data_IF_225764458604
#
_entry.id   IF_225764458604
#
_cell.length_a   1.000
_cell.length_b   1.000
_cell.length_c   1.000
_cell.angle_alpha   90.00
_cell.angle_beta   90.00
_cell.angle_gamma   90.00
#
_symmetry.space_group_name_H-M   'P 1'
#
loop_
_entity.id
_entity.type
_entity.pdbx_description
1 polymer ?
#
# COMPACT_ATOMS: atom_id res chain seq x y z
N UNK A 1 17.45 -7.12 4.70
CA UNK A 1 18.23 -5.89 5.79
C UNK A 1 20.22 -6.17 5.39
N UNK A 2 20.12 -7.41 4.83
CA UNK A 2 21.55 -7.56 4.72
C UNK A 2 22.27 -6.59 3.63
N UNK A 3 21.67 -6.26 2.50
CA UNK A 3 22.15 -5.28 1.26
C UNK A 3 22.05 -3.76 1.72
N UNK A 4 21.59 -3.76 2.71
CA UNK A 4 21.41 -2.21 3.37
C UNK A 4 22.34 -1.95 4.39
N UNK A 5 23.52 -3.04 4.49
CA UNK A 5 24.53 -2.69 5.53
C UNK A 5 25.63 -2.02 4.76
N UNK A 6 26.67 -1.40 5.66
CA UNK A 6 27.48 -0.47 4.40
C UNK A 6 29.01 -1.62 4.57
N UNK A 7 28.91 -3.05 5.59
CA UNK A 7 30.19 -3.57 5.74
C UNK A 7 29.84 -5.08 4.50
N UNK A 8 30.52 -4.43 3.38
CA UNK A 8 30.53 -5.33 2.26
C UNK A 8 31.53 -6.21 2.48
N UNK A 9 32.50 -6.50 3.38
CA UNK A 9 33.46 -7.56 3.53
C UNK A 9 32.48 -8.93 3.93
N UNK A 10 32.76 -10.02 3.56
CA UNK A 10 32.25 -11.26 4.04
C UNK A 10 30.77 -11.84 3.35
N UNK A 11 30.32 -10.46 2.71
CA UNK A 11 28.81 -10.59 2.04
C UNK A 11 28.75 -11.42 1.25
N UNK A 12 29.87 -11.77 0.35
CA UNK A 12 29.42 -12.46 -1.15
C UNK A 12 29.76 -13.84 -0.03
N UNK A 13 30.29 -14.61 0.73
CA UNK A 13 30.70 -15.82 1.72
C UNK A 13 29.27 -16.02 1.63
N UNK A 14 28.41 -14.95 3.13
CA UNK A 14 27.67 -15.43 3.32
C UNK A 14 26.72 -15.90 2.98
N UNK A 15 26.43 -14.89 1.59
CA UNK A 15 24.96 -15.15 0.57
C UNK A 15 25.57 -16.88 -0.29
N UNK A 16 27.07 -16.89 -0.66
CA UNK A 16 27.58 -18.15 -1.01
C UNK A 16 26.77 -19.25 0.26
N UNK A 17 26.79 -18.80 1.15
CA UNK A 17 26.57 -20.53 2.08
C UNK A 17 25.15 -20.08 2.10
N UNK A 18 24.29 -18.98 2.17
CA UNK A 18 22.84 -18.93 1.96
C UNK A 18 22.20 -19.66 1.06
N UNK A 19 22.90 -19.32 -0.56
CA UNK A 19 22.54 -19.69 -1.12
C UNK A 19 22.77 -21.54 -1.62
N UNK A 20 23.88 -22.40 -0.91
CA UNK A 20 24.33 -23.61 -0.78
C UNK A 20 23.25 -24.18 -0.09
N UNK A 21 22.68 -23.24 1.07
CA UNK A 21 21.88 -23.94 1.84
C UNK A 21 20.37 -24.61 1.59
N UNK A 22 20.39 -25.93 2.06
CA UNK A 22 19.02 -26.46 1.84
C UNK A 22 17.82 -26.01 1.53
N UNK A 23 17.60 -24.68 1.87
CA UNK A 23 16.10 -23.78 2.11
C UNK A 23 16.15 -22.99 0.75
N UNK A 24 17.32 -23.11 -0.50
CA UNK A 24 17.06 -22.54 -1.49
C UNK A 24 17.18 -23.56 -2.54
N UNK A 25 15.99 -23.11 -3.27
CA UNK A 25 15.75 -24.26 -4.42
C UNK A 25 15.91 -23.17 -5.77
N UNK A 26 17.40 -22.86 -6.07
CA UNK A 26 18.16 -22.33 -7.15
C UNK A 26 17.78 -23.42 -8.71
N UNK A 27 17.63 -22.35 -9.64
CA UNK A 27 17.41 -22.79 -11.40
C UNK A 27 18.33 -22.04 -11.75
N UNK A 28 19.11 -22.53 -12.66
CA UNK A 28 20.29 -22.15 -13.25
C UNK A 28 19.03 -21.57 -14.95
N UNK A 29 18.38 -20.65 -15.08
CA UNK A 29 17.61 -19.98 -16.02
C UNK A 29 18.69 -19.63 -17.16
N UNK A 30 20.26 -19.00 -17.85
CA UNK A 30 21.17 -18.64 -18.20
C UNK A 30 22.17 -19.91 -18.18
N UNK A 31 22.12 -21.13 -18.87
CA UNK A 31 23.03 -21.80 -18.82
C UNK A 31 24.64 -21.11 -19.53
N UNK A 32 25.36 -20.83 -19.16
CA UNK A 32 26.54 -20.02 -19.79
C UNK A 32 27.14 -21.12 -20.49
N UNK A 33 27.60 -21.49 -21.62
CA UNK A 33 28.88 -22.35 -22.52
C UNK A 33 30.21 -22.57 -21.57
N UNK A 34 31.05 -22.49 -21.11
CA UNK A 34 32.03 -23.14 -20.38
C UNK A 34 33.19 -22.68 -21.28
N UNK A 35 33.02 -23.21 -22.50
CA UNK A 35 33.85 -23.25 -24.09
C UNK A 35 34.04 -21.62 -24.00
N UNK A 36 33.19 -20.65 -24.29
CA UNK A 36 33.34 -19.25 -24.66
C UNK A 36 34.15 -18.09 -23.31
N UNK A 37 34.47 -19.12 -22.32
CA UNK A 37 35.25 -18.62 -21.46
C UNK A 37 37.03 -18.14 -22.10
N UNK A 38 37.09 -18.52 -23.41
CA UNK A 38 38.41 -18.64 -23.30
C UNK A 38 38.57 -16.84 -23.81
N UNK A 39 38.81 -15.54 -22.88
CA UNK A 39 39.36 -14.41 -23.19
C UNK A 39 39.48 -14.16 -22.23
N UNK A 40 40.98 -14.07 -21.50
CA UNK A 40 41.37 -13.41 -19.93
C UNK A 40 40.92 -12.06 -19.31
N UNK A 41 39.89 -11.55 -19.90
CA UNK A 41 40.03 -10.27 -19.63
C UNK A 41 38.35 -9.62 -19.14
N UNK A 42 37.45 -10.63 -19.64
CA UNK A 42 35.52 -10.56 -19.51
C UNK A 42 35.11 -10.81 -17.96
N UNK A 43 34.27 -9.69 -17.60
CA UNK A 43 34.07 -10.02 -15.66
C UNK A 43 32.91 -11.49 -16.07
N UNK A 44 32.76 -12.07 -14.97
CA UNK A 44 32.03 -13.63 -14.85
C UNK A 44 30.67 -13.13 -14.81
N UNK A 45 30.11 -11.76 -14.69
CA UNK A 45 29.23 -10.59 -14.01
C UNK A 45 28.25 -10.83 -15.46
N UNK A 46 26.92 -10.58 -15.75
CA UNK A 46 26.14 -9.73 -16.51
C UNK A 46 25.78 -8.55 -16.61
N UNK A 47 26.93 -7.94 -17.23
CA UNK A 47 27.26 -6.12 -17.26
C UNK A 47 25.66 -5.53 -17.72
N UNK A 48 24.98 -6.07 -18.20
CA UNK A 48 23.47 -5.18 -18.13
C UNK A 48 22.78 -6.26 -18.46
N UNK A 49 21.16 -5.87 -17.82
CA UNK A 49 19.94 -6.64 -17.42
C UNK A 49 18.95 -6.11 -17.56
N UNK A 50 18.04 -6.06 -18.66
CA UNK A 50 17.10 -5.63 -19.18
C UNK A 50 15.28 -6.18 -19.12
N UNK A 51 14.94 -6.01 -18.41
CA UNK A 51 13.45 -6.42 -18.08
C UNK A 51 12.17 -6.06 -19.18
N UNK A 52 11.27 -6.76 -19.80
CA UNK A 52 10.35 -6.70 -20.85
C UNK A 52 9.48 -7.37 -19.70
N UNK A 53 7.81 -6.99 -19.16
CA UNK A 53 6.62 -7.88 -19.15
C UNK A 53 5.91 -7.52 -20.38
N UNK A 54 5.43 -8.97 -20.65
CA UNK A 54 4.16 -8.61 -22.02
C UNK A 54 3.59 -10.20 -21.83
N UNK A 55 2.18 -9.68 -21.91
CA UNK A 55 0.64 -11.10 -22.07
C UNK A 55 1.06 -11.90 -22.77
N UNK A 56 1.50 -11.30 -24.00
CA UNK A 56 2.02 -12.57 -25.31
C UNK A 56 3.18 -13.28 -25.05
N UNK A 57 4.39 -12.26 -24.01
CA UNK A 57 5.56 -12.95 -23.88
C UNK A 57 6.19 -13.56 -22.63
N UNK A 58 5.18 -13.23 -21.66
CA UNK A 58 5.05 -13.13 -20.82
C UNK A 58 6.22 -12.45 -19.87
N UNK A 59 7.80 -13.09 -18.69
CA UNK A 59 8.45 -11.89 -18.35
C UNK A 59 10.00 -12.38 -19.25
N UNK A 60 10.22 -11.13 -19.88
CA UNK A 60 11.41 -11.85 -20.75
C UNK A 60 13.10 -10.86 -19.85
N UNK A 61 13.77 -11.63 -19.55
CA UNK A 61 14.61 -11.28 -19.02
C UNK A 61 16.12 -11.13 -20.33
N UNK A 62 16.30 -10.34 -20.68
CA UNK A 62 17.33 -9.79 -22.07
C UNK A 62 18.79 -9.06 -21.67
N UNK A 63 19.58 -9.99 -21.72
CA UNK A 63 20.85 -9.73 -21.24
C UNK A 63 22.07 -9.71 -21.98
N UNK A 64 23.31 -8.72 -22.10
CA UNK A 64 24.48 -9.10 -23.20
C UNK A 64 25.59 -9.21 -22.24
N UNK A 65 26.49 -10.15 -23.09
CA UNK A 65 27.91 -10.42 -22.63
C UNK A 65 28.79 -10.70 -23.87
N UNK A 66 29.93 -10.23 -24.19
CA UNK A 66 31.00 -10.34 -24.82
C UNK A 66 30.66 -10.23 -26.51
N UNK A 67 29.50 -9.36 -26.83
CA UNK A 67 29.09 -9.29 -27.96
C UNK A 67 27.83 -10.15 -28.42
N UNK A 68 27.74 -11.00 -27.16
CA UNK A 68 26.39 -11.76 -27.18
C UNK A 68 25.15 -11.53 -26.85
N UNK A 69 23.93 -11.58 -27.41
CA UNK A 69 22.52 -11.07 -26.78
C UNK A 69 22.21 -12.65 -26.27
N UNK A 70 21.71 -12.64 -25.12
CA UNK A 70 21.17 -13.97 -24.21
C UNK A 70 20.10 -13.41 -23.94
N UNK A 71 19.08 -14.09 -23.87
CA UNK A 71 17.49 -13.76 -23.40
C UNK A 71 17.00 -14.76 -22.65
N UNK A 72 16.24 -14.69 -21.68
CA UNK A 72 15.64 -15.41 -20.88
C UNK A 72 13.89 -15.49 -20.96
N UNK A 73 12.90 -16.46 -20.74
CA UNK A 73 11.95 -15.69 -20.83
C UNK A 73 11.24 -17.31 -19.65
N UNK A 74 10.34 -16.21 -18.72
CA UNK A 74 10.11 -16.25 -17.59
C UNK A 74 8.68 -16.27 -17.93
N UNK A 75 7.65 -18.20 -17.27
CA UNK A 75 6.51 -18.02 -16.80
C UNK A 75 5.93 -16.62 -16.47
N UNK A 76 4.99 -15.82 -16.30
CA UNK A 76 4.08 -15.05 -15.38
C UNK A 76 4.18 -15.70 -13.93
N UNK A 77 4.59 -15.21 -12.64
CA UNK A 77 4.98 -15.78 -11.57
C UNK A 77 3.21 -16.38 -11.10
N UNK A 78 3.00 -17.40 -11.18
CA UNK A 78 1.69 -18.02 -11.13
C UNK A 78 1.04 -17.48 -9.60
N UNK A 79 2.46 -17.28 -8.43
CA UNK A 79 2.15 -17.05 -7.92
C UNK A 79 2.71 -15.85 -6.76
N UNK A 80 2.43 -14.81 -6.49
CA UNK A 80 2.99 -13.40 -6.09
C UNK A 80 4.36 -13.92 -5.21
N UNK A 81 5.73 -13.01 -5.52
CA UNK A 81 6.59 -12.71 -5.14
C UNK A 81 7.21 -13.29 -3.81
N UNK A 82 8.04 -14.22 -3.37
CA UNK A 82 8.74 -14.48 -2.11
C UNK A 82 8.54 -13.12 -1.10
N UNK A 83 7.67 -13.52 -0.31
CA UNK A 83 7.53 -12.06 0.35
C UNK A 83 8.99 -11.46 0.92
N UNK A 84 9.28 -10.62 0.63
CA UNK A 84 10.02 -9.76 1.52
C UNK A 84 9.06 -9.32 2.73
N UNK A 85 10.17 -9.60 4.28
CA UNK A 85 9.69 -10.04 5.78
C UNK A 85 8.58 -8.67 5.93
N UNK A 86 8.85 -7.78 4.91
CA UNK A 86 7.88 -6.53 4.92
C UNK A 86 6.67 -5.78 4.68
N UNK A 87 6.35 -7.18 3.34
CA UNK A 87 4.88 -6.75 2.60
C UNK A 87 3.81 -7.79 3.31
N UNK A 88 3.59 -8.26 4.34
CA UNK A 88 3.00 -8.97 4.90
C UNK A 88 1.77 -8.08 5.41
N UNK A 89 1.15 -7.03 4.70
CA UNK A 89 -0.03 -6.07 5.50
C UNK A 89 -1.16 -6.19 4.28
N UNK A 90 -0.68 -6.66 2.79
CA UNK A 90 -1.63 -5.99 1.13
C UNK A 90 -1.89 -7.16 1.14
N UNK A 91 -2.71 -8.31 1.52
CA UNK A 91 -3.36 -9.24 0.53
C UNK A 91 -4.45 -9.91 1.86
N UNK A 92 -5.55 -8.96 1.61
CA UNK A 92 -6.80 -9.64 1.70
C UNK A 92 -8.06 -8.52 0.99
N UNK A 93 -7.56 -8.36 -0.21
CA UNK A 93 -9.21 -7.42 -0.81
C UNK A 93 -9.37 -8.45 -2.03
N UNK A 94 -10.27 -9.17 -2.19
CA UNK A 94 -10.91 -9.53 -3.22
C UNK A 94 -12.18 -9.02 -3.76
N UNK A 95 -12.32 -9.25 -4.97
CA UNK A 95 -13.09 -8.95 -5.82
C UNK A 95 -14.15 -7.69 -6.06
N UNK A 96 -13.89 -6.52 -5.12
CA UNK A 96 -14.07 -4.93 -5.42
C UNK A 96 -13.65 -4.35 -6.03
N UNK A 97 -12.41 -4.41 -6.33
CA UNK A 97 -11.58 -2.80 -6.89
C UNK A 97 -10.76 -3.92 -7.73
N UNK A 98 -11.20 -3.79 -8.87
CA UNK A 98 -10.88 -3.74 -10.67
C UNK A 98 -10.26 -2.28 -10.38
N UNK A 99 -9.12 -1.99 -9.32
CA UNK A 99 -8.19 -0.91 -9.09
C UNK A 99 -7.66 -0.70 -10.50
N UNK A 100 -8.33 0.37 -11.31
CA UNK A 100 -7.96 0.02 -12.82
C UNK A 100 -6.72 -0.16 -13.36
N UNK A 101 -6.52 -1.67 -13.72
CA UNK A 101 -5.15 -1.60 -13.92
C UNK A 101 -4.71 -0.94 -15.33
N UNK A 102 -3.73 -0.34 -15.32
CA UNK A 102 -3.30 0.48 -16.51
C UNK A 102 -2.87 0.02 -17.11
N UNK A 103 -4.27 0.02 -18.30
CA UNK A 103 -4.20 -0.70 -19.64
C UNK A 103 -3.85 -0.16 -20.36
N UNK A 104 -2.45 0.47 -19.83
CA UNK A 104 -1.32 1.40 -21.08
C UNK A 104 0.00 0.76 -20.99
N UNK A 105 0.79 0.31 -21.37
CA UNK A 105 2.28 0.37 -21.48
C UNK A 105 2.42 2.09 -20.88
N UNK A 106 3.56 1.97 -19.86
CA UNK A 106 4.25 2.83 -19.42
C UNK A 106 4.82 4.53 -21.00
N UNK A 107 3.76 5.43 -20.57
CA UNK A 107 4.60 6.72 -21.43
C UNK A 107 5.93 7.00 -22.10
N UNK A 108 6.03 5.81 -23.41
CA UNK A 108 7.60 5.98 -23.84
C UNK A 108 7.35 6.83 -25.18
N UNK A 109 8.35 7.88 -24.92
CA UNK A 109 8.46 9.34 -26.17
C UNK A 109 9.52 8.19 -27.53
N UNK A 110 9.11 8.45 -28.41
CA UNK A 110 9.95 8.49 -29.82
C UNK A 110 11.42 8.25 -29.57
N UNK A 111 11.99 7.70 -30.10
CA UNK A 111 13.45 7.57 -30.02
C UNK A 111 14.15 8.82 -30.59
N UNK A 112 13.38 9.49 -31.68
CA UNK A 112 13.99 10.20 -32.30
C UNK A 112 14.53 11.29 -31.74
N UNK A 113 13.50 11.61 -30.86
CA UNK A 113 13.43 13.13 -30.20
C UNK A 113 14.76 12.66 -28.93
N UNK A 114 15.67 11.65 -29.05
CA UNK A 114 16.90 12.11 -28.13
C UNK A 114 18.30 11.24 -29.53
N UNK A 115 17.52 10.81 -30.44
CA UNK A 115 18.19 11.03 -31.67
C UNK A 115 19.69 12.08 -31.76
N UNK A 116 20.97 11.82 -31.40
CA UNK A 116 22.16 13.22 -32.22
C UNK A 116 21.49 13.73 -33.31
N UNK A 117 22.20 15.16 -33.04
CA UNK A 117 22.34 15.58 -34.40
C UNK A 117 22.56 14.78 -35.98
N UNK A 118 21.76 14.51 -36.87
CA UNK A 118 22.12 14.11 -37.87
C UNK A 118 23.50 14.65 -38.82
N UNK A 119 23.86 15.70 -38.29
CA UNK A 119 25.15 16.21 -39.13
C UNK A 119 26.29 16.26 -38.45
N UNK A 120 26.27 15.50 -37.26
CA UNK A 120 27.29 15.42 -36.62
C UNK A 120 28.58 14.87 -36.81
N UNK A 121 28.13 13.52 -37.59
CA UNK A 121 28.99 13.01 -38.38
C UNK A 121 29.06 13.04 -40.27
N UNK A 122 28.35 13.93 -40.00
CA UNK A 122 28.26 14.08 -42.03
C UNK A 122 29.46 14.77 -42.58
N UNK A 123 30.10 15.60 -41.92
CA UNK A 123 31.63 16.03 -42.53
C UNK A 123 32.51 14.76 -42.54
N UNK A 124 32.40 13.81 -41.97
CA UNK A 124 33.29 12.81 -41.40
C UNK A 124 33.10 11.69 -42.70
N UNK A 125 31.70 11.38 -43.00
CA UNK A 125 31.34 10.72 -43.41
C UNK A 125 31.14 10.86 -45.66
N UNK A 126 30.84 11.90 -45.84
CA UNK A 126 30.40 12.96 -47.26
C UNK A 126 32.04 13.36 -47.74
N UNK A 127 32.81 14.07 -46.67
CA UNK A 127 34.25 14.85 -47.42
C UNK A 127 34.98 14.00 -47.22
N UNK A 128 36.15 13.79 -48.38
CA UNK A 128 37.17 13.30 -48.02
C UNK A 128 38.06 14.03 -46.82
N UNK A 129 38.84 13.33 -46.67
CA UNK A 129 39.91 13.82 -45.67
C UNK A 129 40.80 14.79 -46.43
N UNK A 130 41.16 15.01 -47.42
CA UNK A 130 41.99 16.05 -48.12
C UNK A 130 41.12 17.34 -47.87
N UNK A 131 39.99 17.42 -48.45
CA UNK A 131 39.04 18.65 -48.56
C UNK A 131 38.33 18.90 -47.59
N UNK A 132 38.58 18.74 -46.37
CA UNK A 132 37.94 19.16 -44.84
C UNK A 132 38.72 20.46 -44.78
N UNK A 133 39.91 20.87 -45.11
CA UNK A 133 40.72 21.87 -44.23
C UNK A 133 39.84 22.81 -45.94
N UNK A 134 39.36 22.86 -46.68
CA UNK A 134 38.51 23.66 -48.19
C UNK A 134 37.30 24.07 -47.63
N UNK A 135 37.19 23.33 -47.25
CA UNK A 135 35.88 23.81 -46.12
C UNK A 135 35.73 24.82 -44.93
N UNK A 136 37.04 25.15 -44.48
CA UNK A 136 37.04 26.15 -43.75
C UNK A 136 37.16 27.48 -44.12
N UNK A 137 38.00 27.44 -45.47
CA UNK A 137 38.03 28.44 -46.05
C UNK A 137 36.76 29.54 -46.87
N UNK A 138 36.75 30.36 -47.59
CA UNK A 138 36.14 31.43 -47.82
C UNK A 138 35.09 30.74 -48.97
N UNK A 139 33.65 29.97 -48.60
CA UNK A 139 32.76 29.75 -49.30
C UNK A 139 33.02 29.76 -50.89
N UNK A 140 33.22 29.01 -51.58
CA UNK A 140 34.02 28.90 -52.94
C UNK A 140 32.51 28.11 -53.57
N UNK A 141 31.71 28.70 -54.91
CA UNK A 141 30.65 28.20 -55.64
C UNK A 141 30.41 27.01 -56.13
N UNK A 142 31.38 26.11 -56.13
CA UNK A 142 31.77 25.29 -56.78
C UNK A 142 30.94 24.09 -57.03
N UNK A 143 30.93 23.27 -57.94
CA UNK A 143 29.79 21.88 -58.12
C UNK A 143 30.02 21.39 -56.76
N UNK A 144 31.29 20.73 -56.36
CA UNK A 144 31.38 19.96 -55.71
C UNK A 144 30.76 20.40 -54.22
N UNK A 145 31.05 21.55 -53.82
CA UNK A 145 30.52 22.20 -52.60
C UNK A 145 28.61 22.43 -52.42
N UNK A 146 28.06 22.36 -53.76
CA UNK A 146 26.64 22.50 -54.09
C UNK A 146 26.75 21.02 -53.93
N UNK A 147 27.02 20.41 -54.23
CA UNK A 147 26.76 18.80 -54.03
C UNK A 147 26.80 18.64 -52.41
N UNK A 148 27.53 18.66 -51.89
CA UNK A 148 27.85 18.68 -50.76
C UNK A 148 26.22 19.60 -49.44
N UNK A 149 26.19 20.54 -49.65
CA UNK A 149 24.79 21.18 -49.36
C UNK A 149 23.95 20.22 -49.76
N UNK A 150 23.53 20.34 -51.00
CA UNK A 150 22.63 19.62 -51.64
C UNK A 150 22.42 17.71 -50.93
N UNK A 151 23.47 17.37 -50.36
CA UNK A 151 23.40 15.71 -49.70
C UNK A 151 23.07 16.24 -48.45
N UNK A 152 23.37 17.30 -47.39
CA UNK A 152 23.30 17.84 -46.20
C UNK A 152 21.84 18.18 -46.22
N UNK A 153 21.35 19.06 -47.07
CA UNK A 153 20.04 19.17 -46.98
C UNK A 153 19.09 17.82 -47.02
N UNK A 154 19.43 16.42 -47.79
CA UNK A 154 18.10 15.42 -48.17
C UNK A 154 18.67 15.09 -46.78
N UNK A 155 19.48 15.05 -45.96
CA UNK A 155 19.60 14.25 -44.97
C UNK A 155 19.05 14.82 -44.17
N UNK A 156 18.77 16.41 -43.34
CA UNK A 156 18.07 17.12 -42.72
C UNK A 156 16.67 17.11 -43.32
N UNK A 157 16.13 16.85 -44.73
CA UNK A 157 14.88 16.45 -44.74
C UNK A 157 14.54 15.51 -44.33
N UNK A 158 15.32 14.11 -44.75
CA UNK A 158 14.92 12.96 -43.89
C UNK A 158 14.59 12.93 -42.43
N UNK A 159 15.44 13.51 -42.03
CA UNK A 159 15.41 13.39 -40.49
C UNK A 159 14.26 14.69 -39.99
N UNK A 160 13.87 15.75 -40.43
CA UNK A 160 12.80 16.25 -40.06
C UNK A 160 11.51 15.96 -40.88
N UNK A 161 11.65 15.45 -41.31
CA UNK A 161 10.17 14.12 -41.75
C UNK A 161 10.06 13.02 -41.12
N UNK A 162 10.72 12.14 -40.78
CA UNK A 162 10.73 11.37 -39.62
C UNK A 162 10.23 12.30 -37.68
N UNK A 163 10.96 13.21 -37.61
CA UNK A 163 11.07 14.35 -36.35
C UNK A 163 8.92 14.49 -36.51
N UNK A 164 9.31 15.05 -37.78
CA UNK A 164 7.41 15.30 -37.62
C UNK A 164 6.40 14.04 -37.90
N UNK A 165 6.59 13.24 -38.23
CA UNK A 165 5.49 11.68 -37.83
C UNK A 165 6.07 11.68 -36.54
N UNK A 166 7.10 11.60 -36.31
CA UNK A 166 6.98 11.22 -34.32
C UNK A 166 6.42 12.29 -33.57
N UNK A 167 6.15 13.52 -34.23
CA UNK A 167 5.80 14.73 -33.45
C UNK A 167 3.95 14.44 -33.33
N UNK A 168 4.22 14.26 -34.61
CA UNK A 168 2.26 13.69 -35.03
C UNK A 168 1.61 12.87 -34.31
N UNK A 169 2.10 11.98 -33.99
CA UNK A 169 2.28 10.71 -33.20
C UNK A 169 1.90 10.94 -31.82
N UNK A 170 3.16 11.30 -31.24
CA UNK A 170 2.98 12.01 -30.03
C UNK A 170 1.70 12.74 -29.76
N UNK A 171 1.37 14.00 -30.66
CA UNK A 171 0.11 14.57 -30.31
C UNK A 171 -1.45 13.77 -30.44
N UNK A 172 -1.03 13.12 -31.86
CA UNK A 172 -2.63 11.88 -31.36
C UNK A 172 -2.93 11.53 -30.14
N UNK A 173 -1.10 10.11 -29.35
CA UNK A 173 -1.25 9.78 -28.37
C UNK A 173 -1.86 10.93 -26.65
N UNK A 174 -1.13 11.79 -26.81
CA UNK A 174 -2.12 12.92 -25.55
C UNK A 174 -3.32 12.77 -26.09
N UNK A 175 -3.83 13.21 -27.59
CA UNK A 175 -5.34 13.90 -27.13
C UNK A 175 -6.50 12.00 -26.83
N UNK A 176 -5.84 11.11 -27.48
CA UNK A 176 -6.30 9.86 -26.84
C UNK A 176 -5.91 9.64 -25.30
N UNK A 177 -5.27 10.25 -24.62
CA UNK A 177 -5.02 10.24 -23.49
C UNK A 177 -5.87 11.18 -22.54
N UNK A 178 -6.07 11.94 -22.92
CA UNK A 178 -7.02 13.24 -22.64
C UNK A 178 -8.67 12.80 -22.80
N UNK A 179 -8.46 12.22 -23.77
CA UNK A 179 -10.09 11.63 -24.01
C UNK A 179 -10.24 10.09 -22.94
N UNK A 180 -9.24 9.44 -22.65
CA UNK A 180 -9.46 8.60 -21.81
C UNK A 180 -9.88 9.34 -20.42
N UNK A 181 -8.58 9.75 -19.96
CA UNK A 181 -8.65 11.02 -18.36
C UNK A 181 -10.39 11.37 -18.18
N UNK A 182 -10.61 12.25 -19.44
CA UNK A 182 -12.37 12.40 -19.10
C UNK A 182 -13.27 11.21 -19.01
N UNK A 183 -13.10 10.53 -19.54
CA UNK A 183 -13.72 8.97 -19.51
C UNK A 183 -13.92 8.49 -18.04
N UNK A 184 -12.14 8.02 -17.65
CA UNK A 184 -12.31 8.12 -16.14
C UNK A 184 -12.83 8.93 -15.11
N UNK A 185 -12.55 10.44 -15.41
CA UNK A 185 -13.29 11.07 -14.37
C UNK A 185 -15.14 11.12 -14.69
N UNK A 186 -15.06 10.85 -15.67
CA UNK A 186 -17.00 10.65 -15.75
C UNK A 186 -17.21 9.38 -14.80
N UNK A 187 -16.64 8.23 -15.26
CA UNK A 187 -16.91 6.89 -14.92
C UNK A 187 -16.41 7.23 -12.94
N UNK A 188 -15.43 8.25 -12.39
CA UNK A 188 -15.13 8.37 -10.85
C UNK A 188 -16.38 9.39 -10.39
N UNK A 189 -16.81 10.41 -11.30
CA UNK A 189 -17.65 11.19 -11.20
C UNK A 189 -19.38 10.04 -10.79
N UNK A 190 -19.55 9.34 -11.53
CA UNK A 190 -20.96 8.25 -11.46
C UNK A 190 -20.46 7.36 -10.92
N UNK A 191 -19.74 7.20 -10.01
CA UNK A 191 -19.37 5.98 -9.43
C UNK A 191 -19.61 6.90 -7.17
N UNK A 192 -18.94 7.78 -7.73
CA UNK A 192 -19.69 8.71 -6.75
C UNK A 192 -20.71 9.23 -6.14
N UNK A 193 -21.40 9.26 -7.86
CA UNK A 193 -23.13 9.93 -7.25
C UNK A 193 -23.45 8.24 -7.09
N UNK A 194 -23.16 7.45 -7.56
CA UNK A 194 -23.63 5.57 -6.66
C UNK A 194 -23.35 5.80 -5.25
N UNK A 195 -22.39 5.82 -4.66
CA UNK A 195 -22.10 6.40 -3.77
C UNK A 195 -22.90 6.89 -2.90
N UNK A 196 -23.10 8.22 -3.40
CA UNK A 196 -23.95 9.49 -3.10
C UNK A 196 -25.20 8.54 -2.88
N UNK A 197 -26.21 8.14 -3.50
CA UNK A 197 -27.18 7.83 -4.02
C UNK A 197 -28.08 6.42 -3.08
N UNK A 198 -26.38 5.23 -2.79
CA UNK A 198 -26.59 4.21 -1.83
C UNK A 198 -26.74 4.72 -0.18
N UNK A 199 -25.94 5.89 -0.13
CA UNK A 199 -25.63 6.59 1.02
C UNK A 199 -26.81 7.76 1.61
N UNK A 200 -27.73 8.45 0.28
CA UNK A 200 -28.21 9.46 0.55
C UNK A 200 -29.76 8.64 0.64
N UNK A 201 -30.68 9.36 1.20
CA UNK A 201 -32.10 8.75 1.42
C UNK A 201 -33.42 10.03 1.44
N UNK A 202 -34.62 10.93 0.37
CA UNK A 202 -34.98 11.66 0.83
C UNK A 202 -35.55 11.77 1.58
N UNK A 203 -35.34 12.81 2.87
CA UNK A 203 -36.53 11.99 4.03
C UNK A 203 -37.72 13.27 3.56
N UNK A 204 -38.39 12.81 4.71
CA UNK A 204 -40.20 13.48 4.33
C UNK A 204 -40.30 14.72 4.35
N UNK A 205 -39.60 15.39 4.65
CA UNK A 205 -39.27 16.91 3.88
C UNK A 205 -39.07 17.11 3.03
N UNK A 206 -38.40 16.05 1.66
CA UNK A 206 -38.15 16.65 0.36
C UNK A 206 -36.88 16.53 0.53
N UNK A 207 -36.14 16.69 1.42
CA UNK A 207 -34.43 17.28 1.29
C UNK A 207 -33.88 16.33 1.14
N UNK A 208 -32.85 15.93 0.70
CA UNK A 208 -31.55 14.92 0.42
C UNK A 208 -30.74 14.95 1.46
N UNK A 209 -30.91 14.54 2.72
CA UNK A 209 -29.63 14.13 3.71
C UNK A 209 -28.72 12.96 3.26
N UNK A 210 -27.41 13.46 2.84
CA UNK A 210 -26.23 12.86 2.75
C UNK A 210 -26.17 11.66 4.22
N UNK A 211 -25.71 10.56 3.87
CA UNK A 211 -25.11 9.77 5.19
C UNK A 211 -25.85 9.01 5.73
N UNK A 212 -27.25 9.81 5.97
CA UNK A 212 -28.27 9.24 7.63
C UNK A 212 -28.31 7.63 7.21
N UNK A 213 -28.88 7.19 6.09
CA UNK A 213 -29.75 6.12 5.76
C UNK A 213 -28.61 5.00 6.09
N UNK A 214 -27.55 4.53 6.07
CA UNK A 214 -26.92 3.54 6.14
C UNK A 214 -26.68 3.23 7.64
N UNK A 215 -25.82 4.29 8.31
CA UNK A 215 -25.36 4.10 9.56
C UNK A 215 -26.30 4.49 10.45
N UNK A 216 -27.69 5.34 10.50
CA UNK A 216 -29.02 4.90 11.30
C UNK A 216 -29.60 3.75 11.35
N UNK A 217 -29.61 3.63 9.78
CA UNK A 217 -30.61 2.71 9.97
C UNK A 217 -29.83 1.43 9.77
N UNK A 218 -28.50 0.74 9.76
CA UNK A 218 -27.44 -0.16 10.37
C UNK A 218 -28.00 -0.05 11.80
N UNK A 219 -27.39 0.46 12.39
CA UNK A 219 -27.31 0.92 13.78
C UNK A 219 -28.82 0.77 14.20
N UNK A 220 -29.63 0.69 13.97
CA UNK A 220 -31.28 0.19 14.60
C UNK A 220 -31.30 -1.23 14.04
N UNK A 221 -31.12 -1.71 13.25
CA UNK A 221 -30.81 -2.84 12.79
C UNK A 221 -30.42 -3.96 13.57
N UNK A 222 -28.86 -3.17 14.02
CA UNK A 222 -28.25 -3.83 14.84
C UNK A 222 -28.83 -3.97 16.56
N UNK A 223 -29.18 -2.56 16.52
CA UNK A 223 -29.73 -2.83 17.96
C UNK A 223 -31.23 -3.71 18.24
N UNK A 224 -32.13 -3.75 16.88
CA UNK A 224 -33.21 -4.43 16.88
C UNK A 224 -32.40 -6.07 16.92
N UNK A 225 -31.49 -6.26 16.24
CA UNK A 225 -30.67 -7.96 16.44
C UNK A 225 -30.14 -8.16 18.08
N UNK A 226 -29.92 -7.10 18.64
CA UNK A 226 -29.08 -6.89 19.71
C UNK A 226 -30.37 -7.42 21.06
N UNK A 227 -31.46 -6.99 20.81
CA UNK A 227 -32.46 -6.68 21.42
C UNK A 227 -33.24 -8.04 21.58
N UNK A 228 -33.31 -8.63 20.03
CA UNK A 228 -33.61 -10.12 20.19
C UNK A 228 -32.49 -11.11 20.72
N UNK A 229 -31.68 -11.03 20.38
CA UNK A 229 -30.68 -11.84 21.25
C UNK A 229 -30.95 -11.98 22.64
N UNK A 230 -31.06 -10.90 23.07
CA UNK A 230 -31.25 -10.83 24.46
C UNK A 230 -32.52 -11.28 25.06
N UNK A 231 -33.21 -11.26 24.35
CA UNK A 231 -35.26 -11.68 24.62
C UNK A 231 -34.60 -13.23 24.36
N UNK A 232 -34.08 -13.45 23.50
CA UNK A 232 -33.83 -15.26 23.03
C UNK A 232 -32.91 -15.51 24.29
N UNK A 233 -31.86 -15.23 24.91
CA UNK A 233 -30.98 -15.48 25.72
C UNK A 233 -32.10 -15.83 26.94
N UNK A 234 -32.67 -14.25 27.58
CA UNK A 234 -33.84 -14.11 28.63
C UNK A 234 -34.66 -16.12 28.67
N UNK A 235 -35.34 -16.25 27.63
CA UNK A 235 -36.45 -17.18 27.27
C UNK A 235 -35.72 -18.72 27.34
N UNK A 236 -34.33 -18.90 26.94
CA UNK A 236 -33.65 -19.91 26.99
C UNK A 236 -33.39 -20.27 28.46
N UNK A 237 -33.09 -19.18 29.18
CA UNK A 237 -32.35 -19.49 30.69
C UNK A 237 -33.96 -19.62 31.39
N UNK A 238 -35.23 -19.16 31.11
CA UNK A 238 -36.32 -19.23 31.62
C UNK A 238 -36.56 -20.86 31.70
N UNK A 239 -36.73 -21.05 30.17
CA UNK A 239 -36.66 -22.81 29.65
C UNK A 239 -35.96 -23.58 30.40
N UNK A 240 -34.90 -23.29 30.37
CA UNK A 240 -33.77 -24.15 31.28
C UNK A 240 -33.76 -23.79 32.50
N UNK A 241 -34.39 -23.05 33.50
CA UNK A 241 -34.77 -23.02 34.77
C UNK A 241 -36.27 -23.55 34.96
N UNK A 242 -37.49 -23.88 34.22
CA UNK A 242 -38.57 -24.56 33.82
C UNK A 242 -37.95 -26.07 34.47
N UNK A 243 -37.39 -26.57 32.93
CA UNK A 243 -36.81 -27.79 33.19
C UNK A 243 -36.03 -28.39 33.90
N UNK A 244 -34.68 -27.57 34.76
CA UNK A 244 -34.61 -27.93 35.85
C UNK A 244 -35.18 -27.88 36.64
N UNK A 245 -35.99 -27.52 36.82
CA UNK A 245 -36.99 -27.39 38.62
C UNK A 245 -38.21 -28.69 38.13
N UNK A 246 -38.66 -29.26 36.89
CA UNK A 246 -39.71 -30.22 36.84
C UNK A 246 -38.72 -31.24 35.97
N UNK A 247 -37.54 -31.65 36.21
CA UNK A 247 -36.66 -32.70 35.49
C UNK A 247 -35.88 -33.45 36.54
N UNK A 248 -36.41 -34.67 37.41
CA UNK A 248 -36.00 -35.46 38.24
C UNK A 248 -34.47 -36.24 37.37
N UNK A 249 -33.84 -35.45 36.45
CA UNK A 249 -32.53 -36.62 36.29
C UNK A 249 -31.40 -35.63 37.26
N UNK A 250 -30.77 -36.47 37.75
CA UNK A 250 -29.78 -36.30 39.25
C UNK A 250 -28.54 -35.62 38.42
N UNK A 251 -28.33 -34.58 38.96
CA UNK A 251 -27.13 -33.27 38.10
C UNK A 251 -25.78 -34.26 37.72
N UNK A 252 -25.80 -34.19 36.62
CA UNK A 252 -24.36 -34.87 36.16
C UNK A 252 -23.16 -34.33 36.80
N UNK A 253 -21.94 -35.57 36.94
CA UNK A 253 -20.73 -35.19 38.09
C UNK A 253 -20.13 -33.90 37.79
N UNK A 254 -20.24 -33.44 36.12
CA UNK A 254 -19.51 -32.41 35.13
C UNK A 254 -20.61 -31.31 35.74
N UNK A 255 -21.76 -31.45 36.02
CA UNK A 255 -22.85 -30.27 36.37
C UNK A 255 -22.45 -29.96 37.58
N UNK A 256 -22.37 -30.57 38.60
CA UNK A 256 -22.06 -30.78 39.91
C UNK A 256 -20.85 -30.11 40.30
N UNK A 257 -19.78 -30.58 39.78
CA UNK A 257 -18.54 -29.81 39.41
C UNK A 257 -18.78 -28.86 39.41
N UNK A 258 -19.08 -28.31 38.23
CA UNK A 258 -19.73 -26.68 37.59
C UNK A 258 -20.27 -26.11 38.62
N UNK A 259 -21.09 -26.33 39.45
CA UNK A 259 -22.39 -25.94 40.57
C UNK A 259 -21.23 -25.84 41.32
N UNK A 260 -20.41 -26.44 41.92
CA UNK A 260 -19.20 -26.18 42.86
C UNK A 260 -18.45 -24.96 42.76
N UNK A 261 -17.95 -24.92 41.57
CA UNK A 261 -17.00 -23.86 40.49
C UNK A 261 -17.81 -22.58 40.80
N UNK A 262 -19.16 -22.80 40.53
CA UNK A 262 -20.03 -21.31 40.37
C UNK A 262 -20.06 -20.89 42.10
N UNK A 263 -20.74 -21.68 42.49
CA UNK A 263 -21.00 -21.14 44.28
C UNK A 263 -19.83 -20.83 44.58
N UNK A 264 -18.32 -21.34 44.38
CA UNK A 264 -17.24 -20.98 44.54
C UNK A 264 -16.68 -19.82 43.96
N UNK A 265 -16.96 -19.32 43.17
CA UNK A 265 -16.92 -18.01 42.57
C UNK A 265 -17.66 -17.18 43.15
N UNK A 266 -18.85 -17.77 43.20
CA UNK A 266 -20.08 -16.30 43.70
C UNK A 266 -19.63 -16.19 45.38
N UNK A 267 -19.53 -17.37 45.93
CA UNK A 267 -18.54 -17.07 47.17
C UNK A 267 -17.28 -16.44 47.65
N UNK A 268 -16.54 -16.52 46.01
CA UNK A 268 -15.24 -15.52 46.33
C UNK A 268 -15.95 -13.70 45.99
N UNK A 269 -17.00 -13.87 45.44
CA UNK A 269 -17.68 -12.72 45.03
C UNK A 269 -18.33 -12.47 46.37
N UNK A 270 -19.34 -12.98 46.99
CA UNK A 270 -20.07 -12.72 47.76
C UNK A 270 -19.65 -12.76 49.58
N UNK A 271 -18.68 -13.57 49.41
CA UNK A 271 -17.52 -13.53 50.70
C UNK A 271 -16.56 -12.42 51.16
N UNK A 272 -16.92 -11.66 49.69
CA UNK A 272 -16.30 -10.54 50.12
C UNK A 272 -17.24 -9.47 50.66
N UNK A 273 -18.25 -9.90 50.75
CA UNK A 273 -20.00 -8.86 51.86
C UNK A 273 -19.55 -9.11 53.50
N UNK A 274 -19.07 -10.70 53.93
CA UNK A 274 -19.02 -10.73 55.33
C UNK A 274 -18.61 -11.09 55.81
N UNK A 275 -16.87 -11.18 55.54
CA UNK A 275 -15.59 -11.73 56.15
C UNK A 275 -14.57 -10.78 55.43
N UNK A 276 -13.85 -10.13 56.35
CA UNK A 276 -12.80 -9.84 56.32
C UNK A 276 -11.65 -10.34 55.41
N UNK A 277 -11.91 -11.28 54.20
CA UNK A 277 -10.96 -11.65 53.55
C UNK A 277 -10.15 -10.14 52.77
N UNK A 278 -9.31 -9.65 53.49
CA UNK A 278 -8.42 -8.61 52.76
C UNK A 278 -8.49 -8.18 51.11
N UNK A 279 -8.43 -9.50 50.42
CA UNK A 279 -8.19 -9.86 48.92
C UNK A 279 -9.57 -9.66 48.15
N UNK A 280 -10.98 -9.56 48.62
CA UNK A 280 -12.21 -10.04 48.04
C UNK A 280 -12.71 -8.24 48.20
N UNK A 281 -12.46 -7.69 49.23
CA UNK A 281 -12.71 -6.67 49.59
C UNK A 281 -11.52 -5.64 48.95
N UNK A 282 -10.52 -6.04 48.63
CA UNK A 282 -9.75 -5.38 47.74
C UNK A 282 -10.10 -5.27 46.51
N UNK A 283 -11.26 -6.03 45.69
CA UNK A 283 -11.64 -5.68 44.37
C UNK A 283 -12.61 -4.92 44.22
N UNK A 284 -13.73 -5.47 45.09
CA UNK A 284 -14.84 -4.22 45.57
C UNK A 284 -14.56 -2.73 45.54
N UNK A 285 -13.85 -2.22 46.81
CA UNK A 285 -12.66 -1.32 46.95
C UNK A 285 -12.51 -0.65 45.69
N UNK A 286 -11.47 -1.55 44.97
CA UNK A 286 -10.61 -1.26 43.55
C UNK A 286 -11.93 -0.89 42.47
N UNK A 287 -13.13 -1.43 42.56
CA UNK A 287 -14.41 -1.15 41.94
C UNK A 287 -14.57 -0.14 41.66
N UNK A 288 -15.01 0.39 43.36
CA UNK A 288 -15.52 1.44 43.64
C UNK A 288 -14.35 2.90 43.68
N UNK A 289 -13.23 2.14 43.88
CA UNK A 289 -12.10 3.97 43.85
C UNK A 289 -12.27 4.27 42.29
N UNK A 290 -12.39 2.94 41.30
CA UNK A 290 -11.92 3.34 39.78
C UNK A 290 -13.49 3.57 39.49
N UNK A 291 -14.54 3.46 39.92
CA UNK A 291 -15.78 4.55 39.91
C UNK A 291 -15.84 5.75 39.93
N UNK A 292 -14.87 6.14 41.43
CA UNK A 292 -15.09 7.54 41.91
C UNK A 292 -14.17 8.35 41.04
N UNK A 293 -13.11 7.54 40.54
CA UNK A 293 -11.88 8.28 40.00
C UNK A 293 -12.24 8.47 38.56
N UNK A 294 -12.95 7.61 37.84
CA UNK A 294 -13.82 7.77 36.56
C UNK A 294 -14.91 9.21 36.48
N UNK A 295 -15.34 9.05 37.72
CA UNK A 295 -16.48 10.25 37.71
C UNK A 295 -15.61 11.42 38.33
N UNK A 296 -14.42 11.33 38.51
CA UNK A 296 -13.47 12.56 39.16
C UNK A 296 -12.77 13.01 37.95
N UNK A 297 -12.28 12.34 36.98
CA UNK A 297 -11.56 12.59 35.68
C UNK A 297 -12.83 13.18 34.59
N UNK A 298 -13.63 12.19 34.59
CA UNK A 298 -15.03 13.41 33.82
C UNK A 298 -14.94 14.77 34.41
N UNK A 299 -15.31 14.71 35.35
CA UNK A 299 -15.18 16.06 35.98
C UNK A 299 -13.95 17.03 35.98
N UNK A 300 -12.97 16.51 35.64
CA UNK A 300 -12.02 17.18 35.39
C UNK A 300 -11.87 18.18 34.14
N UNK A 301 -12.07 16.89 33.36
CA UNK A 301 -11.92 17.07 31.49
C UNK A 301 -12.77 17.87 31.50
N UNK A 302 -13.92 17.78 31.90
CA UNK A 302 -15.48 18.39 31.61
C UNK A 302 -14.78 20.28 32.43
N UNK A 303 -14.24 20.44 33.15
CA UNK A 303 -13.52 21.56 33.90
C UNK A 303 -12.65 22.53 32.67
N UNK A 304 -11.54 21.66 32.15
CA UNK A 304 -10.46 21.69 31.06
C UNK A 304 -10.80 22.05 30.47
N UNK A 305 -11.88 21.60 29.45
CA UNK A 305 -12.79 22.13 28.50
C UNK A 305 -13.11 23.20 28.28
N UNK A 306 -13.87 23.23 29.16
CA UNK A 306 -14.16 24.95 29.87
C UNK A 306 -13.22 26.15 30.01
N UNK A 307 -12.54 25.52 30.83
CA UNK A 307 -11.50 26.62 30.77
C UNK A 307 -10.69 26.55 29.74
N UNK A 308 -10.51 26.19 28.56
CA UNK A 308 -9.89 26.01 26.98
C UNK A 308 -10.48 26.66 26.26
N UNK A 309 -12.06 26.79 26.42
CA UNK A 309 -13.08 27.26 25.69
C UNK A 309 -13.04 29.22 25.94
N UNK A 310 -12.53 29.58 27.14
CA UNK A 310 -12.19 30.90 27.75
C UNK A 310 -11.10 31.52 27.28
N UNK A 311 -10.10 30.94 27.00
CA UNK A 311 -9.02 31.65 26.66
C UNK A 311 -8.88 31.82 25.88
N UNK A 312 -9.97 32.56 24.83
CA UNK A 312 -10.13 33.32 23.64
C UNK A 312 -9.47 35.09 23.70
N UNK A 313 -9.20 35.86 24.46
CA UNK A 313 -8.67 37.17 24.48
C UNK A 313 -7.88 37.07 24.92
N UNK A 314 -7.03 37.87 24.38
CA UNK A 314 -5.55 38.77 25.15
C UNK A 314 -5.44 39.35 25.87
N UNK A 315 -5.14 39.56 26.86
CA UNK A 315 -4.17 40.68 27.63
C UNK A 315 -2.63 40.67 27.48
N UNK A 316 -1.91 41.89 27.83
CA UNK A 316 -0.03 42.22 27.32
C UNK A 316 0.35 42.07 28.32
N UNK A 317 1.60 41.50 28.35
CA UNK A 317 2.89 40.98 28.58
C UNK A 317 3.22 40.69 30.06
N UNK A 318 4.25 39.58 30.21
CA UNK A 318 4.82 39.31 31.94
C UNK A 318 4.87 37.85 32.51
N UNK A 319 5.54 37.05 31.33
CA UNK A 319 6.39 36.05 32.30
C UNK A 319 6.53 34.99 31.52
N UNK A 320 7.52 34.84 31.88
CA UNK A 320 8.89 33.71 31.05
C UNK A 320 8.40 32.11 31.33
N UNK A 321 7.42 31.82 30.99
CA UNK A 321 6.87 30.23 30.90
C UNK A 321 7.45 29.21 29.25
N UNK A 322 8.62 29.24 29.71
CA UNK A 322 9.66 28.36 29.19
C UNK A 322 8.54 26.95 28.70
N UNK A 323 7.36 27.27 27.87
CA UNK A 323 6.98 26.52 27.05
C UNK A 323 7.00 26.50 25.35
N UNK A 324 7.57 25.43 24.52
CA UNK A 324 8.02 25.95 23.10
C UNK A 324 6.28 26.20 22.64
N UNK A 325 5.95 27.39 22.93
CA UNK A 325 4.53 27.55 21.98
C UNK A 325 4.64 26.49 20.31
N UNK A 326 4.28 25.53 20.01
CA UNK A 326 4.19 24.86 18.42
C UNK A 326 3.20 25.58 18.12
N UNK A 327 3.60 26.37 16.65
CA UNK A 327 2.16 27.25 15.83
C UNK A 327 1.40 26.07 15.71
N UNK A 328 -0.02 26.62 15.17
CA UNK A 328 -1.10 25.24 15.91
C UNK A 328 -1.62 24.53 13.88
N UNK A 329 -0.84 25.10 13.27
CA UNK A 329 -0.39 24.21 11.97
C UNK A 329 0.25 23.10 12.21
N UNK A 330 1.73 23.48 12.71
CA UNK A 330 2.45 22.44 12.81
C UNK A 330 1.86 21.53 13.71
N UNK A 331 0.68 21.45 14.75
CA UNK A 331 -0.19 20.65 15.56
C UNK A 331 -0.54 20.04 14.73
N UNK A 332 -1.43 20.77 13.73
CA UNK A 332 -2.60 20.09 12.87
C UNK A 332 -2.05 18.91 11.88
N UNK A 333 -0.37 20.02 11.78
CA UNK A 333 -0.07 18.64 11.06
C UNK A 333 0.32 17.74 10.89
N UNK A 334 0.97 17.46 12.20
CA UNK A 334 1.87 16.64 13.25
C UNK A 334 0.15 15.36 13.64
N UNK A 335 -0.67 16.16 13.92
CA UNK A 335 -2.22 15.49 14.16
C UNK A 335 -2.44 14.61 12.98
N UNK A 336 -1.94 15.16 11.84
CA UNK A 336 -2.76 14.32 10.43
C UNK A 336 -1.71 13.60 10.18
N UNK A 337 -0.77 13.60 10.63
CA UNK A 337 0.20 12.38 10.56
C UNK A 337 0.10 11.36 11.22
N UNK A 338 0.33 12.16 12.30
CA UNK A 338 -0.01 10.34 13.25
C UNK A 338 -1.66 10.06 13.31
N UNK A 339 -2.84 10.33 12.80
CA UNK A 339 -3.86 10.06 12.24
C UNK A 339 -3.50 9.18 11.35
N UNK A 340 -2.91 9.20 10.12
CA UNK A 340 -2.44 8.52 9.10
C UNK A 340 -1.96 7.35 9.74
N UNK A 341 -0.89 7.51 10.46
CA UNK A 341 -0.20 6.19 11.34
C UNK A 341 -0.42 4.89 12.27
N UNK A 342 -1.53 5.77 12.75
CA UNK A 342 -2.55 4.98 13.73
C UNK A 342 -3.56 4.25 12.69
N UNK A 343 -4.31 4.96 11.30
CA UNK A 343 -5.04 4.40 10.23
C UNK A 343 -4.25 3.18 10.08
N UNK A 344 -2.75 3.28 9.17
CA UNK A 344 -2.07 2.14 9.13
C UNK A 344 -1.51 1.12 9.92
N UNK A 345 -1.76 1.62 10.80
CA UNK A 345 -1.39 0.46 12.49
C UNK A 345 -2.83 0.06 12.20
N UNK A 346 -3.61 0.49 12.66
CA UNK A 346 -5.16 -0.63 12.89
C UNK A 346 -5.62 -1.47 11.68
N UNK A 347 -5.05 -1.23 10.18
CA UNK A 347 -5.12 -1.98 9.07
C UNK A 347 -3.99 -3.03 8.98
N UNK A 348 -2.99 -3.26 9.70
CA UNK A 348 -1.91 -4.21 10.18
C UNK A 348 -2.60 -4.89 11.22
N UNK A 349 -2.83 -4.42 12.28
CA UNK A 349 -3.71 -4.86 13.52
C UNK A 349 -5.01 -5.88 12.65
N UNK A 350 -5.67 -5.39 12.00
CA UNK A 350 -6.96 -6.11 11.49
C UNK A 350 -6.56 -7.19 10.33
N UNK A 351 -5.36 -6.88 9.98
CA UNK A 351 -5.09 -8.01 8.98
C UNK A 351 -4.40 -9.10 9.43
N UNK A 352 -3.91 -8.82 10.88
CA UNK A 352 -2.94 -9.87 11.32
C UNK A 352 -4.67 -10.48 12.20
N UNK A 353 -5.46 -9.85 12.55
CA UNK A 353 -6.74 -10.18 13.64
C UNK A 353 -7.07 -11.11 12.86
N UNK A 354 -7.55 -10.76 11.67
CA UNK A 354 -8.09 -11.61 10.57
C UNK A 354 -7.81 -13.18 9.76
N UNK A 355 -6.38 -12.87 10.24
CA UNK A 355 -5.18 -14.43 9.67
C UNK A 355 -5.17 -15.19 10.79
N UNK A 356 -5.10 -14.64 12.10
CA UNK A 356 -5.68 -15.33 13.01
C UNK A 356 -6.94 -16.20 13.19
N UNK A 357 -7.54 -15.77 13.33
CA UNK A 357 -9.14 -15.94 13.12
C UNK A 357 -9.05 -17.05 12.21
N UNK A 358 -8.66 -16.67 10.61
CA UNK A 358 -8.40 -17.87 10.24
C UNK A 358 -7.60 -18.97 10.02
N UNK A 359 -6.79 -18.61 10.97
CA UNK A 359 -5.92 -19.77 11.06
C UNK A 359 -6.55 -20.61 12.79
N UNK A 360 -7.44 -19.95 13.61
CA UNK A 360 -8.26 -20.82 14.49
C UNK A 360 -9.28 -21.06 14.07
N UNK A 361 -10.30 -20.96 12.96
CA UNK A 361 -10.78 -21.80 12.10
C UNK A 361 -10.77 -22.63 11.43
N UNK A 362 -9.37 -22.81 10.77
CA UNK A 362 -8.39 -24.11 9.94
C UNK A 362 -7.94 -25.06 10.97
N UNK A 363 -7.57 -25.01 12.48
CA UNK A 363 -7.18 -25.47 13.81
C UNK A 363 -8.52 -26.41 14.44
N UNK A 364 -9.84 -26.04 14.20
CA UNK A 364 -10.55 -26.84 14.68
C UNK A 364 -11.28 -27.52 13.44
#
# INVERSE_FOLDING_TARGET
TELESEDTSGSAFRLNVLCDGSIALRELIIQMNENEISATDEPNHLSTSLVFSDYDLGYLLLTYRGSSPQAAILDEPLHASLPSISDSSRLEHDAYTQLIKPRRAPYQVPAIFYAENPLGNFIEENVPHRHRASLREQVRLSPATLDLVAAAHRVLSTHTGALERAAADLFRRCERLRGEMREQLERIASIAERIKNVSSTIGEDGQRKEGSRSEEALSRRLETAKARQEQLVQRYNGLKNKISKLGGRPLSEKEKAWVVEVDSLANSIERAETKEDEQAETLRQRLETAKSLATELLAEVKRVAAEASTAAEPPPTGSPSTQPKIPPKLQRAKIADAMKMVERESAVIEAITSRLERLNASVS
#
